data_IF_554724585856
#
_entry.id   IF_554724585856
#
_cell.length_a   1.000
_cell.length_b   1.000
_cell.length_c   1.000
_cell.angle_alpha   90.00
_cell.angle_beta   90.00
_cell.angle_gamma   90.00
#
_symmetry.space_group_name_H-M   'P 1'
#
loop_
_entity.id
_entity.type
_entity.pdbx_description
1 polymer ?
#
# COMPACT_ATOMS: atom_id res chain seq x y z
N UNK A 1 -3.54 32.63 -0.90
CA UNK A 1 -4.47 31.58 -0.46
C UNK A 1 -4.72 30.45 -1.51
N UNK A 2 -5.10 29.05 -1.12
CA UNK A 2 -5.65 28.09 -2.32
C UNK A 2 -4.37 27.22 -2.36
N UNK A 3 -4.46 26.11 -1.04
CA UNK A 3 -3.63 24.71 -1.42
C UNK A 3 -4.36 23.77 -1.06
N UNK A 4 -5.65 23.55 -1.86
CA UNK A 4 -6.55 22.44 -1.41
C UNK A 4 -6.64 21.53 -2.38
N UNK A 5 -6.49 21.74 -3.38
CA UNK A 5 -6.14 20.77 -4.37
C UNK A 5 -5.35 19.49 -4.96
N UNK A 6 -4.30 19.63 -4.53
CA UNK A 6 -2.89 18.88 -4.84
C UNK A 6 -3.70 17.46 -4.35
N UNK A 7 -4.04 17.14 -3.21
CA UNK A 7 -3.99 16.02 -2.58
C UNK A 7 -5.47 15.27 -3.19
N UNK A 8 -6.74 15.70 -3.92
CA UNK A 8 -7.38 14.95 -4.39
C UNK A 8 -7.24 14.77 -5.95
N UNK A 9 -6.60 15.19 -6.65
CA UNK A 9 -5.59 15.17 -7.98
C UNK A 9 -4.65 13.81 -7.74
N UNK A 10 -3.99 13.54 -6.29
CA UNK A 10 -3.55 12.64 -6.66
C UNK A 10 -3.94 11.07 -6.44
N UNK A 11 -5.08 11.45 -5.50
CA UNK A 11 -5.94 10.25 -5.74
C UNK A 11 -6.69 10.55 -6.39
N UNK A 12 -7.54 11.01 -7.48
CA UNK A 12 -7.59 11.03 -8.98
C UNK A 12 -6.71 10.28 -9.74
N UNK A 13 -5.84 10.55 -9.78
CA UNK A 13 -4.92 10.28 -10.46
C UNK A 13 -3.95 8.40 -9.90
N UNK A 14 -4.24 8.18 -8.51
CA UNK A 14 -4.13 6.97 -8.49
C UNK A 14 -5.13 5.91 -8.36
N UNK A 15 -6.45 6.87 -8.54
CA UNK A 15 -7.78 6.15 -9.13
C UNK A 15 -7.76 6.00 -10.30
N UNK A 16 -7.50 7.19 -11.29
CA UNK A 16 -7.36 6.84 -12.76
C UNK A 16 -5.56 6.50 -13.70
N UNK A 17 -4.98 5.99 -12.63
CA UNK A 17 -3.98 5.27 -13.27
C UNK A 17 -4.09 4.00 -12.98
N UNK A 18 -3.98 3.63 -14.03
CA UNK A 18 -4.90 2.19 -14.45
C UNK A 18 -3.79 0.90 -13.43
N UNK A 19 -4.24 0.70 -12.49
CA UNK A 19 -3.05 0.29 -11.55
C UNK A 19 -3.39 -1.25 -12.03
N UNK A 20 -1.60 -1.42 -13.20
CA UNK A 20 -2.10 -2.92 -13.98
C UNK A 20 -1.00 -3.35 -12.76
N UNK A 21 -1.76 -3.93 -12.03
CA UNK A 21 -0.85 -5.26 -11.13
C UNK A 21 0.30 -6.13 -12.27
N UNK A 22 1.27 -5.96 -11.79
CA UNK A 22 2.15 -6.73 -12.61
C UNK A 22 2.00 -7.70 -12.49
N UNK A 23 2.22 -8.60 -14.06
CA UNK A 23 1.58 -10.14 -14.34
C UNK A 23 2.32 -11.58 -13.68
N UNK A 24 3.53 -10.96 -13.14
CA UNK A 24 4.76 -11.52 -12.97
C UNK A 24 5.25 -11.10 -11.42
N UNK A 25 6.26 -12.09 -11.01
CA UNK A 25 6.60 -11.68 -9.88
C UNK A 25 8.26 -10.75 -10.73
N UNK A 26 8.41 -9.46 -10.53
CA UNK A 26 9.62 -9.09 -11.19
C UNK A 26 10.90 -9.05 -10.41
N UNK A 27 11.69 -9.49 -10.52
CA UNK A 27 13.34 -9.48 -9.84
C UNK A 27 13.69 -8.28 -9.53
N UNK A 28 13.58 -7.32 -10.38
CA UNK A 28 13.99 -5.94 -10.16
C UNK A 28 13.53 -5.28 -8.58
N UNK A 29 12.36 -5.91 -8.08
CA UNK A 29 11.36 -5.37 -7.11
C UNK A 29 11.92 -6.44 -5.70
N UNK A 30 12.36 -7.55 -6.02
CA UNK A 30 12.51 -8.79 -5.03
C UNK A 30 13.98 -7.72 -3.94
N UNK A 31 15.12 -7.06 -4.94
CA UNK A 31 15.58 -6.76 -3.42
C UNK A 31 15.60 -5.43 -2.87
N UNK A 32 14.43 -5.61 -2.10
CA UNK A 32 13.54 -4.25 -1.42
C UNK A 32 14.22 -4.32 -0.06
N UNK A 33 14.90 -2.84 0.27
CA UNK A 33 15.28 -3.41 1.75
C UNK A 33 14.71 -2.22 2.89
N UNK A 34 14.87 -2.44 4.12
CA UNK A 34 14.63 -1.23 5.13
C UNK A 34 14.89 -0.34 4.58
N UNK A 35 13.81 0.96 4.72
CA UNK A 35 14.70 2.27 4.45
C UNK A 35 14.47 2.53 3.06
N UNK A 36 14.46 2.03 2.24
CA UNK A 36 13.88 1.59 0.77
C UNK A 36 12.44 2.91 0.10
N UNK A 37 12.68 3.19 -0.75
CA UNK A 37 11.48 3.83 -0.93
C UNK A 37 10.43 3.59 -2.56
N UNK A 38 9.33 2.80 -1.86
CA UNK A 38 8.59 2.66 -2.92
C UNK A 38 7.90 3.77 -3.48
N UNK A 39 7.38 3.86 -4.86
CA UNK A 39 6.88 4.80 -5.68
C UNK A 39 5.71 4.18 -5.77
N UNK A 40 4.48 4.73 -5.28
CA UNK A 40 2.96 4.35 -5.38
C UNK A 40 2.45 5.46 -7.17
N UNK A 41 3.18 6.65 -6.90
CA UNK A 41 2.91 7.95 -8.40
C UNK A 41 3.91 8.90 -7.74
N UNK A 42 4.38 9.57 -8.79
CA UNK A 42 5.29 10.72 -8.79
C UNK A 42 5.05 11.87 -7.37
N UNK A 43 3.81 11.69 -6.81
CA UNK A 43 3.33 12.34 -5.43
C UNK A 43 3.23 11.47 -4.25
N UNK A 44 3.14 10.16 -4.43
CA UNK A 44 3.20 9.58 -3.29
C UNK A 44 4.10 8.18 -3.32
N UNK A 45 4.88 8.83 -2.37
CA UNK A 45 5.93 7.79 -1.98
C UNK A 45 5.80 7.67 -0.42
N UNK A 46 6.44 5.89 -0.53
CA UNK A 46 5.93 5.05 0.27
C UNK A 46 7.25 4.76 0.76
N UNK A 47 8.12 4.46 2.15
CA UNK A 47 9.31 4.10 3.03
C UNK A 47 8.95 2.60 3.39
N UNK A 48 9.50 1.68 3.00
CA UNK A 48 9.81 0.61 3.79
C UNK A 48 10.22 0.87 4.98
N UNK A 49 9.40 0.43 6.15
CA UNK A 49 9.85 0.78 7.91
C UNK A 49 9.81 -0.67 8.27
N UNK A 50 9.58 -2.18 7.40
CA UNK A 50 9.70 -3.19 7.84
C UNK A 50 9.30 -3.81 7.15
N UNK A 51 10.53 -4.74 6.92
CA UNK A 51 10.47 -6.16 5.77
C UNK A 51 11.23 -7.30 6.13
N UNK A 52 10.55 -8.24 6.00
CA UNK A 52 10.81 -9.85 6.68
C UNK A 52 10.37 -10.38 5.39
N UNK A 53 10.75 -11.35 4.70
CA UNK A 53 10.97 -12.08 3.56
C UNK A 53 9.77 -13.29 3.97
N UNK A 54 8.47 -13.61 2.95
CA UNK A 54 7.59 -14.23 3.72
C UNK A 54 6.96 -14.74 4.69
N UNK A 55 7.17 -13.03 5.51
CA UNK A 55 6.34 -12.98 6.92
C UNK A 55 5.83 -11.55 6.85
N UNK A 56 6.64 -10.32 6.85
CA UNK A 56 5.73 -9.25 6.49
C UNK A 56 6.31 -7.88 5.93
N UNK A 57 5.75 -7.07 5.30
CA UNK A 57 6.39 -6.16 4.47
C UNK A 57 5.36 -4.70 5.49
N UNK A 58 6.00 -3.90 5.53
CA UNK A 58 5.05 -2.68 6.38
C UNK A 58 5.99 -1.23 5.80
N UNK A 59 4.96 -0.63 5.49
CA UNK A 59 5.31 0.97 5.01
C UNK A 59 5.09 1.84 5.30
N UNK A 60 5.54 3.32 5.17
CA UNK A 60 5.09 4.04 6.20
C UNK A 60 4.81 5.22 5.09
N UNK A 61 3.94 6.37 5.18
CA UNK A 61 3.79 7.80 4.02
C UNK A 61 4.99 8.77 4.61
N UNK A 62 5.67 8.46 3.46
CA UNK A 62 6.79 9.28 3.37
C UNK A 62 6.60 10.36 2.52
N UNK A 63 7.69 11.73 2.44
CA UNK A 63 7.55 13.04 1.78
C UNK A 63 8.41 12.01 0.63
N UNK A 64 8.18 12.92 -0.65
CA UNK A 64 8.76 12.15 -1.61
C UNK A 64 10.56 12.99 -1.40
N UNK A 65 11.16 12.32 -2.37
CA UNK A 65 12.69 13.04 -1.94
C UNK A 65 12.58 14.96 -2.08
N UNK A 66 13.38 15.48 -1.22
CA UNK A 66 13.55 16.72 -1.44
C UNK A 66 11.83 17.49 -1.01
N UNK A 67 11.14 16.77 -0.85
CA UNK A 67 9.57 17.63 -0.88
C UNK A 67 9.27 18.01 0.87
N UNK A 68 8.79 19.19 1.39
CA UNK A 68 8.33 19.17 2.36
C UNK A 68 7.29 18.06 2.82
N UNK A 69 7.14 17.56 4.52
CA UNK A 69 5.95 16.64 4.66
C UNK A 69 4.53 17.26 4.62
N UNK A 70 3.91 17.67 3.96
CA UNK A 70 2.99 18.33 3.52
C UNK A 70 1.42 17.02 3.73
N UNK A 71 1.57 16.41 3.66
CA UNK A 71 0.18 15.26 3.74
C UNK A 71 -0.11 16.00 5.19
N UNK A 72 -1.82 16.11 4.83
CA UNK A 72 -2.06 16.26 6.42
C UNK A 72 -2.73 15.30 7.00
N UNK A 73 -2.17 13.70 6.77
CA UNK A 73 -2.27 12.51 7.75
C UNK A 73 -0.27 11.76 7.70
N UNK A 74 -0.37 11.34 8.83
CA UNK A 74 0.32 9.86 8.99
C UNK A 74 -0.23 8.52 8.11
N UNK A 75 0.47 7.72 7.58
CA UNK A 75 -0.19 6.54 6.64
C UNK A 75 0.52 5.80 7.09
N UNK A 76 -0.19 4.30 7.62
CA UNK A 76 0.75 3.09 7.75
C UNK A 76 -0.21 1.82 6.61
N UNK A 77 0.95 1.50 5.78
CA UNK A 77 0.28 -0.05 5.16
C UNK A 77 1.11 -0.91 5.00
N UNK A 78 0.67 -2.00 6.43
CA UNK A 78 1.28 -3.67 6.46
C UNK A 78 0.41 -4.40 5.45
N UNK A 79 1.81 -5.48 4.77
CA UNK A 79 1.01 -6.71 4.28
C UNK A 79 2.08 -7.77 4.89
N UNK A 80 0.97 -8.48 5.34
CA UNK A 80 1.36 -9.78 6.84
C UNK A 80 1.07 -10.85 5.87
N UNK A 81 1.48 -11.91 5.50
CA UNK A 81 1.73 -13.41 5.57
C UNK A 81 1.92 -14.27 6.95
N UNK A 82 0.41 -15.14 7.14
CA UNK A 82 0.40 -15.70 8.02
C UNK A 82 0.09 -17.03 7.72
N UNK A 83 1.18 -18.64 7.39
CA UNK A 83 1.11 -19.54 7.60
C UNK A 83 -0.38 -19.99 8.55
N UNK A 84 -1.34 -21.19 7.81
CA UNK A 84 -2.07 -21.79 8.21
C UNK A 84 -1.67 -22.91 8.59
N UNK A 85 -2.89 -24.14 9.34
CA UNK A 85 -2.40 -25.39 9.30
C UNK A 85 -2.76 -25.88 7.80
N UNK A 86 -1.67 -26.93 7.23
CA UNK A 86 -1.71 -27.58 5.95
C UNK A 86 -3.68 -27.63 5.63
N UNK A 87 -3.84 -28.01 4.36
CA UNK A 87 -4.91 -28.68 4.07
C UNK A 87 -5.05 -30.26 4.87
N UNK A 88 -6.15 -30.82 4.40
CA UNK A 88 -6.10 -31.98 4.59
C UNK A 88 -5.78 -33.05 3.60
N UNK A 89 -5.47 -32.59 2.52
CA UNK A 89 -4.71 -33.01 1.58
C UNK A 89 -2.90 -32.84 1.33
N UNK A 90 -2.50 -31.97 2.32
CA UNK A 90 -1.65 -31.48 2.99
C UNK A 90 -0.80 -30.09 2.25
N UNK A 91 -1.91 -29.60 1.46
CA UNK A 91 -1.32 -28.40 0.73
C UNK A 91 -1.11 -27.20 1.49
N UNK A 92 0.01 -26.57 1.82
CA UNK A 92 0.56 -25.24 2.68
C UNK A 92 -0.67 -24.25 2.44
N UNK A 93 -0.96 -23.63 3.13
CA UNK A 93 -1.99 -22.78 3.35
C UNK A 93 -1.17 -21.37 4.01
N UNK A 94 -1.67 -20.39 3.53
CA UNK A 94 -1.45 -18.78 4.31
C UNK A 94 -2.50 -18.02 4.09
N UNK A 95 -2.61 -16.90 4.77
CA UNK A 95 -3.67 -16.13 4.52
C UNK A 95 -2.74 -14.46 4.90
N UNK A 96 -3.05 -13.91 3.63
CA UNK A 96 -2.06 -12.42 3.81
C UNK A 96 -3.70 -11.45 4.35
N UNK A 97 -2.82 -11.05 5.33
CA UNK A 97 -3.65 -9.77 6.02
C UNK A 97 -3.01 -8.13 5.56
N UNK A 98 -4.25 -7.31 4.95
CA UNK A 98 -3.37 -5.93 4.39
C UNK A 98 -4.17 -5.24 5.37
N UNK A 99 -3.52 -3.97 6.17
CA UNK A 99 -3.91 -3.30 6.90
C UNK A 99 -3.54 -1.69 6.44
N UNK A 100 -4.19 -0.95 6.62
CA UNK A 100 -4.16 0.94 6.42
C UNK A 100 -4.06 1.01 7.73
N UNK A 101 -4.05 2.27 7.78
CA UNK A 101 -3.90 2.90 9.32
C UNK A 101 -3.38 4.53 9.02
N UNK A 102 -4.81 5.35 9.18
CA UNK A 102 -4.14 6.52 8.77
C UNK A 102 -4.59 7.68 10.36
N UNK A 103 -3.55 8.50 10.24
CA UNK A 103 -3.60 9.40 11.56
C UNK A 103 -3.53 10.60 11.37
N UNK A 104 -5.03 11.03 11.30
CA UNK A 104 -5.15 12.63 10.82
C UNK A 104 -4.57 13.67 11.35
N UNK A 105 -4.35 14.54 10.87
CA UNK A 105 -3.84 15.99 11.28
C UNK A 105 -4.54 16.97 11.03
N UNK A 106 -5.18 17.18 12.38
CA UNK A 106 -6.27 18.98 12.16
C UNK A 106 -7.40 18.22 11.56
N UNK A 107 -8.22 18.92 11.39
CA UNK A 107 -9.22 19.23 10.83
C UNK A 107 -9.54 18.79 9.63
N UNK A 108 -8.57 19.58 8.22
CA UNK A 108 -8.46 19.36 7.63
C UNK A 108 -8.17 17.43 7.07
N UNK A 109 -7.22 17.25 7.80
CA UNK A 109 -6.19 15.74 7.49
C UNK A 109 -7.63 14.96 7.84
N UNK A 110 -8.42 15.51 9.16
CA UNK A 110 -9.72 14.23 9.06
C UNK A 110 -10.52 14.68 8.10
N UNK A 111 -10.91 15.29 7.14
CA UNK A 111 -11.72 15.35 5.88
C UNK A 111 -11.49 14.62 5.06
N UNK A 112 -9.79 14.77 4.55
CA UNK A 112 -9.50 14.12 3.63
C UNK A 112 -9.14 12.71 3.84
N UNK A 113 -9.13 12.33 4.88
CA UNK A 113 -8.81 10.50 5.52
C UNK A 113 -10.45 10.16 5.46
N UNK A 114 -11.40 10.43 5.63
CA UNK A 114 -12.68 10.12 5.23
C UNK A 114 -12.98 10.32 4.27
N UNK A 115 -12.55 11.31 3.48
CA UNK A 115 -13.07 10.69 1.75
C UNK A 115 -11.90 9.39 0.98
N UNK A 116 -10.24 9.29 1.84
CA UNK A 116 -9.76 8.57 0.92
C UNK A 116 -10.08 6.89 0.97
N UNK A 117 -10.12 7.11 2.36
CA UNK A 117 -10.01 5.39 3.28
C UNK A 117 -11.15 4.49 2.56
N UNK A 118 -12.71 4.65 2.04
CA UNK A 118 -13.37 4.28 1.43
C UNK A 118 -12.58 3.69 -0.28
N UNK A 119 -12.05 4.76 -0.53
CA UNK A 119 -11.72 4.66 -1.85
C UNK A 119 -10.60 3.64 -2.27
N UNK A 120 -9.55 3.60 -1.08
CA UNK A 120 -8.58 2.76 -0.86
C UNK A 120 -8.89 1.63 -0.42
N UNK A 121 -9.97 1.66 0.52
CA UNK A 121 -10.37 -0.14 0.73
C UNK A 121 -10.84 -0.83 -0.43
N UNK A 122 -11.97 0.16 -1.40
CA UNK A 122 -12.19 -0.32 -2.36
C UNK A 122 -11.17 -1.30 -3.53
N UNK A 123 -9.85 -0.10 -3.76
CA UNK A 123 -8.46 -0.55 -4.37
C UNK A 123 -8.37 -1.91 -4.06
N UNK A 124 -8.12 -1.97 -2.20
CA UNK A 124 -7.06 -2.54 -1.69
C UNK A 124 -8.10 -4.32 -1.96
N UNK A 125 -9.60 -3.78 -1.60
CA UNK A 125 -10.08 -5.39 -1.98
C UNK A 125 -10.56 -5.98 -3.54
N UNK A 126 -10.13 -5.32 -4.74
CA UNK A 126 -9.98 -5.13 -6.11
C UNK A 126 -8.75 -6.37 -6.10
N UNK A 127 -7.24 -5.91 -5.43
CA UNK A 127 -6.01 -6.39 -5.61
C UNK A 127 -5.96 -7.72 -4.92
N UNK A 128 -6.85 -7.61 -3.93
CA UNK A 128 -6.21 -9.32 -3.04
C UNK A 128 -6.50 -10.70 -4.14
N UNK A 129 -7.85 -10.42 -4.70
CA UNK A 129 -8.44 -11.41 -5.44
C UNK A 129 -6.94 -11.99 -6.45
N UNK A 130 -6.43 -10.90 -7.13
CA UNK A 130 -5.63 -11.01 -8.00
C UNK A 130 -3.81 -11.34 -7.71
N UNK A 131 -3.47 -11.09 -6.46
CA UNK A 131 -2.45 -11.74 -5.08
C UNK A 131 -2.71 -12.78 -5.73
N UNK A 132 -4.26 -13.29 -4.94
CA UNK A 132 -4.76 -15.02 -4.21
C UNK A 132 -4.36 -15.56 -5.44
N UNK A 133 -5.07 -15.32 -6.39
CA UNK A 133 -4.56 -16.14 -8.17
C UNK A 133 -3.68 -16.07 -8.90
N UNK A 134 -2.96 -15.59 -8.26
CA UNK A 134 -1.18 -15.43 -8.65
C UNK A 134 -0.30 -16.20 -7.75
N UNK A 135 -0.38 -15.98 -6.53
CA UNK A 135 0.52 -17.14 -5.67
C UNK A 135 -0.16 -18.50 -5.73
N UNK A 136 -1.15 -18.99 -5.99
CA UNK A 136 -2.15 -20.14 -6.03
C UNK A 136 -1.21 -20.75 -7.68
N UNK A 137 -0.89 -20.13 -8.98
CA UNK A 137 -0.18 -20.45 -10.00
C UNK A 137 1.28 -21.14 -9.92
N UNK A 138 1.95 -20.31 -9.02
CA UNK A 138 3.14 -20.86 -9.00
C UNK A 138 3.10 -21.99 -7.69
#
# INVERSE_FOLDING_TARGET
GRGGFYSYDALENLVGLDIRSADAIEERWQDLAVGDDVHLADEAVLRVAELEPGSHLVLLGAPGPGKPDTMPFRFSWAFVVRPLPPGEDGTPRSRLLVRERYLPLGAVGRATVEAVQPVSFLMTQKMLPGVRARAERE
#
